data_IF_550401268126
#
_entry.id   IF_550401268126
#
_cell.length_a   1.000
_cell.length_b   1.000
_cell.length_c   1.000
_cell.angle_alpha   90.00
_cell.angle_beta   90.00
_cell.angle_gamma   90.00
#
_symmetry.space_group_name_H-M   'P 1'
#
loop_
_entity.id
_entity.type
_entity.pdbx_description
1 polymer ?
#
# COMPACT_ATOMS: atom_id res chain seq x y z
N UNK A 1 -3.60 9.04 7.25
CA UNK A 1 -2.48 10.54 7.70
C UNK A 1 -2.19 10.63 8.77
N UNK A 2 -3.33 10.03 9.82
CA UNK A 2 -2.72 10.52 11.15
C UNK A 2 -1.58 9.11 11.98
N UNK A 3 -2.02 8.12 11.06
CA UNK A 3 -0.95 7.12 11.34
C UNK A 3 0.84 7.12 11.13
N UNK A 4 1.30 7.68 10.55
CA UNK A 4 2.34 8.49 10.00
C UNK A 4 2.88 9.82 10.97
N UNK A 5 2.22 10.33 11.61
CA UNK A 5 2.21 11.26 12.23
C UNK A 5 2.07 11.46 13.70
N UNK A 6 2.08 9.91 14.32
CA UNK A 6 1.80 9.18 15.62
C UNK A 6 3.36 9.77 16.13
N UNK A 7 3.51 9.90 17.15
CA UNK A 7 4.87 9.89 17.96
C UNK A 7 5.53 8.35 17.99
N UNK A 8 4.76 7.35 18.13
CA UNK A 8 5.12 6.04 17.88
C UNK A 8 5.95 5.55 16.67
N UNK A 9 5.76 6.13 15.65
CA UNK A 9 5.45 5.87 14.49
C UNK A 9 6.81 7.08 13.43
N UNK A 10 7.14 7.62 14.45
CA UNK A 10 8.03 8.87 13.76
C UNK A 10 9.39 8.53 14.37
N UNK A 11 10.65 8.48 12.81
CA UNK A 11 11.80 8.22 13.33
C UNK A 11 12.49 9.64 13.84
N UNK A 12 12.46 9.64 14.79
CA UNK A 12 13.38 10.45 15.63
C UNK A 12 12.87 11.82 15.36
N UNK A 13 13.47 13.45 15.79
CA UNK A 13 12.69 14.55 16.22
C UNK A 13 12.01 14.98 14.08
N UNK A 14 10.89 14.31 13.88
CA UNK A 14 10.65 14.67 12.24
C UNK A 14 9.46 15.34 12.64
N UNK A 15 9.31 16.58 12.03
CA UNK A 15 8.18 17.66 11.80
C UNK A 15 6.79 16.94 11.27
N UNK A 16 5.81 17.21 11.62
CA UNK A 16 4.46 16.99 10.67
C UNK A 16 4.65 17.36 9.00
N UNK A 17 5.24 18.59 9.25
CA UNK A 17 5.24 18.86 7.52
C UNK A 17 6.26 18.15 6.87
N UNK A 18 7.11 17.94 7.82
CA UNK A 18 8.39 16.75 7.31
C UNK A 18 7.69 15.18 6.66
N UNK A 19 6.51 14.89 7.77
CA UNK A 19 6.37 13.51 7.05
C UNK A 19 5.15 13.93 6.14
N UNK A 20 4.49 14.87 5.88
CA UNK A 20 3.37 15.13 4.80
C UNK A 20 4.39 15.77 3.43
N UNK A 21 5.43 15.96 3.98
CA UNK A 21 6.14 16.80 2.86
C UNK A 21 7.22 15.31 1.99
N UNK A 22 7.16 14.65 2.30
CA UNK A 22 7.85 13.03 2.53
C UNK A 22 6.50 12.05 1.56
N UNK A 23 5.62 12.01 2.16
CA UNK A 23 4.43 11.08 1.58
C UNK A 23 4.01 12.04 0.60
N UNK A 24 4.05 13.63 -0.12
CA UNK A 24 3.35 14.40 -1.14
C UNK A 24 4.55 14.38 -2.61
N UNK A 25 5.71 14.28 -2.11
CA UNK A 25 7.11 13.72 -2.98
C UNK A 25 6.73 12.77 -3.41
N UNK A 26 6.47 11.63 -2.46
CA UNK A 26 6.26 10.06 -3.09
C UNK A 26 4.93 9.66 -3.76
N UNK A 27 4.15 10.66 -3.78
CA UNK A 27 2.75 10.47 -4.57
C UNK A 27 2.90 10.90 -6.05
N UNK A 28 4.33 12.00 -6.20
CA UNK A 28 4.47 12.86 -7.26
C UNK A 28 4.82 11.69 -8.38
N UNK A 29 5.72 10.65 -7.31
CA UNK A 29 6.46 9.79 -8.28
C UNK A 29 5.24 8.55 -9.02
N UNK A 30 4.06 8.31 -8.28
CA UNK A 30 2.83 7.59 -8.47
C UNK A 30 2.30 7.41 -9.63
N UNK A 31 1.51 6.56 -10.39
CA UNK A 31 1.16 6.25 -11.26
C UNK A 31 -0.96 6.18 -10.80
N UNK A 32 -1.44 7.33 -11.80
CA UNK A 32 -2.96 7.67 -11.06
C UNK A 32 -3.74 6.46 -11.75
N UNK A 33 -4.19 5.71 -11.38
CA UNK A 33 -4.76 4.61 -12.12
C UNK A 33 -6.50 4.38 -11.62
N UNK A 34 -7.22 4.48 -13.30
CA UNK A 34 -8.85 4.26 -12.46
C UNK A 34 -9.16 3.11 -12.58
N UNK A 35 -10.00 3.13 -11.58
CA UNK A 35 -10.25 1.62 -10.91
C UNK A 35 -11.84 1.19 -10.95
N UNK A 36 -12.56 0.43 -10.83
CA UNK A 36 -13.61 0.00 -11.41
C UNK A 36 -14.50 -1.05 -10.60
N UNK A 37 -15.46 -0.63 -9.63
CA UNK A 37 -16.07 -0.69 -8.55
C UNK A 37 -16.91 -2.09 -8.28
N UNK A 38 -16.40 -3.22 -9.42
CA UNK A 38 -17.56 -3.65 -10.19
C UNK A 38 -18.13 -5.24 -9.54
N UNK A 39 -16.86 -6.09 -8.41
CA UNK A 39 -16.54 -7.25 -7.87
C UNK A 39 -17.06 -7.51 -6.54
N UNK A 40 -17.13 -6.57 -5.68
CA UNK A 40 -17.08 -5.94 -4.61
C UNK A 40 -18.41 -7.27 -4.25
N UNK A 41 -18.13 -7.73 -2.86
CA UNK A 41 -16.80 -8.03 -1.77
C UNK A 41 -16.11 -9.31 -2.09
N UNK A 42 -14.96 -9.20 -2.30
CA UNK A 42 -13.99 -10.25 -2.15
C UNK A 42 -13.11 -10.65 -1.44
N UNK A 43 -12.29 -9.42 -0.67
CA UNK A 43 -11.51 -9.26 0.51
C UNK A 43 -12.63 -9.67 1.82
N UNK A 44 -11.60 -9.73 3.06
CA UNK A 44 -12.38 -9.54 4.57
C UNK A 44 -12.82 -8.70 4.74
N UNK A 45 -12.14 -7.25 4.34
CA UNK A 45 -12.38 -6.12 4.94
C UNK A 45 -13.00 -5.42 3.77
N UNK A 46 -14.30 -5.43 3.04
CA UNK A 46 -14.61 -4.61 1.94
C UNK A 46 -13.89 -3.37 1.58
N UNK A 47 -13.59 -2.86 2.85
CA UNK A 47 -12.75 -1.67 2.43
C UNK A 47 -11.64 -1.25 1.67
N UNK A 48 -10.67 -3.16 1.85
CA UNK A 48 -9.91 -3.17 1.35
C UNK A 48 -9.83 -3.66 -0.19
N UNK A 49 -11.20 -3.84 -0.43
CA UNK A 49 -11.38 -4.31 -2.12
C UNK A 49 -10.77 -3.10 -3.22
N UNK A 50 -10.94 -1.68 -2.53
CA UNK A 50 -10.51 -0.96 -3.32
C UNK A 50 -8.86 -0.91 -3.47
N UNK A 51 -8.29 -1.09 -2.76
CA UNK A 51 -6.89 -1.09 -3.04
C UNK A 51 -6.43 -2.87 -4.07
N UNK A 52 -7.29 -3.78 -3.38
CA UNK A 52 -6.97 -5.18 -4.49
C UNK A 52 -7.44 -4.76 -6.07
N UNK A 53 -8.31 -3.97 -6.53
CA UNK A 53 -8.81 -3.42 -7.37
C UNK A 53 -7.82 -2.60 -7.72
N UNK A 54 -7.19 -1.49 -7.34
CA UNK A 54 -5.97 -0.84 -7.95
C UNK A 54 -4.84 -1.60 -8.43
N UNK A 55 -4.45 -2.81 -7.58
CA UNK A 55 -3.32 -3.18 -7.91
C UNK A 55 -3.36 -4.44 -8.79
N UNK A 56 -4.51 -4.94 -9.34
CA UNK A 56 -4.97 -5.13 -10.68
C UNK A 56 -5.29 -4.88 -11.53
N UNK A 57 -5.98 -3.34 -11.49
CA UNK A 57 -5.97 -2.29 -12.75
C UNK A 57 -4.87 -1.76 -13.04
N UNK A 58 -3.31 -1.66 -12.51
CA UNK A 58 -2.61 -1.16 -12.38
C UNK A 58 -1.40 -2.28 -13.23
N UNK A 59 -1.86 -3.62 -12.86
CA UNK A 59 -0.98 -4.76 -13.01
C UNK A 59 0.34 -4.63 -11.73
N UNK A 60 -0.24 -4.46 -10.63
CA UNK A 60 0.80 -4.25 -9.27
C UNK A 60 1.28 -5.80 -9.42
N UNK A 61 2.76 -5.97 -9.04
CA UNK A 61 2.91 -7.50 -8.40
C UNK A 61 2.57 -7.32 -6.77
N UNK A 62 2.50 -6.45 -6.50
CA UNK A 62 3.10 -6.17 -4.87
C UNK A 62 1.86 -5.66 -4.60
N UNK A 63 1.27 -5.85 -3.33
CA UNK A 63 0.50 -4.77 -2.44
C UNK A 63 1.19 -4.73 -1.17
N UNK A 64 2.01 -3.44 -0.46
CA UNK A 64 2.81 -3.43 0.84
C UNK A 64 1.80 -2.96 1.55
N UNK A 65 1.89 -3.68 2.67
CA UNK A 65 1.27 -3.86 4.00
C UNK A 65 1.83 -4.03 4.92
N UNK A 66 1.19 -3.92 6.42
CA UNK A 66 1.42 -4.61 7.56
C UNK A 66 0.12 -5.77 7.91
N UNK A 67 -1.12 -5.21 7.14
CA UNK A 67 -2.13 -6.02 7.30
C UNK A 67 -2.30 -7.70 6.62
N UNK A 68 -1.29 -8.29 6.07
CA UNK A 68 -1.11 -9.19 5.58
C UNK A 68 -2.92 -10.31 5.43
N UNK A 69 -3.15 -10.08 6.98
CA UNK A 69 -4.24 -11.07 6.72
C UNK A 69 -5.17 -10.65 6.20
N UNK A 70 -5.76 -9.68 6.13
CA UNK A 70 -6.73 -8.87 4.72
C UNK A 70 -6.49 -8.95 3.79
N UNK A 71 -5.75 -9.23 3.09
CA UNK A 71 -5.01 -9.45 1.59
C UNK A 71 -5.04 -11.44 1.38
N UNK A 72 -5.37 -12.15 1.59
CA UNK A 72 -5.23 -13.60 1.38
C UNK A 72 -6.22 -13.43 0.24
N UNK A 73 -5.65 -15.04 -0.34
CA UNK A 73 -6.53 -15.36 -1.57
C UNK A 73 -6.30 -14.44 -2.88
N UNK A 74 -5.44 -13.84 -3.02
CA UNK A 74 -5.00 -12.40 -4.02
C UNK A 74 -4.30 -13.09 -5.14
N UNK A 75 -3.44 -13.89 -4.66
CA UNK A 75 -2.18 -14.38 -5.81
C UNK A 75 -2.65 -14.85 -6.85
N UNK A 76 -4.57 -15.51 -6.91
CA UNK A 76 -4.95 -15.57 -8.04
C UNK A 76 -5.13 -14.57 -9.11
N UNK A 77 -4.64 -13.61 -8.65
CA UNK A 77 -4.46 -12.23 -9.84
C UNK A 77 -2.91 -12.15 -10.09
N UNK A 78 -2.35 -12.89 -9.55
CA UNK A 78 -0.71 -12.48 -10.07
C UNK A 78 -0.24 -11.35 -9.08
N UNK A 79 -0.89 -11.34 -7.72
CA UNK A 79 -0.58 -10.36 -7.04
C UNK A 79 0.07 -10.76 -5.65
N UNK A 80 0.66 -10.32 -4.85
CA UNK A 80 1.81 -10.72 -3.08
C UNK A 80 1.06 -9.49 -2.59
N UNK A 81 0.78 -9.84 -1.67
CA UNK A 81 1.02 -9.06 -0.17
C UNK A 81 2.23 -9.04 0.42
N UNK A 82 2.92 -8.22 0.70
CA UNK A 82 4.33 -8.16 1.14
C UNK A 82 4.61 -7.06 2.86
N UNK A 83 5.21 -7.45 3.15
CA UNK A 83 5.60 -6.82 4.93
C UNK A 83 6.34 -5.22 4.18
N UNK A 84 6.21 -4.25 4.21
CA UNK A 84 7.06 -3.35 3.96
C UNK A 84 8.85 -3.23 3.89
N UNK A 85 8.90 -4.16 5.03
CA UNK A 85 10.47 -4.40 5.39
C UNK A 85 10.95 -5.27 3.89
N UNK A 86 10.17 -6.62 3.89
CA UNK A 86 10.31 -7.44 2.73
C UNK A 86 10.30 -6.87 1.13
N UNK A 87 9.75 -5.61 1.27
CA UNK A 87 9.62 -4.99 0.15
C UNK A 87 10.59 -4.22 -0.16
N UNK A 88 11.18 -3.55 0.74
CA UNK A 88 12.78 -2.81 0.83
C UNK A 88 13.85 -3.40 0.38
N UNK A 89 13.90 -5.38 1.15
CA UNK A 89 14.90 -5.93 0.34
C UNK A 89 14.59 -6.10 -0.57
N UNK A 90 13.60 -6.28 -1.19
CA UNK A 90 13.77 -6.98 -3.03
C UNK A 90 14.41 -5.83 -3.78
N UNK A 91 13.71 -4.50 -3.28
CA UNK A 91 13.75 -2.86 -4.13
C UNK A 91 15.71 -3.11 -3.98
N UNK A 92 16.63 -3.49 -2.41
CA UNK A 92 17.55 -3.32 -2.76
C UNK A 92 18.14 -4.22 -3.30
N UNK A 93 17.23 -5.26 -3.83
CA UNK A 93 18.18 -6.45 -4.30
C UNK A 93 18.30 -6.36 -6.07
N UNK A 94 17.03 -5.38 -6.63
CA UNK A 94 16.80 -5.25 -8.16
C UNK A 94 17.74 -4.38 -8.52
#
# INVERSE_FOLDING_TARGET
MDVLMRPEVKPGEISNADVLGFVRKTLDYSHKQSICFGWRPWLKDPNDDMILELAIASQSSYIVTFNLKDFTNIELFGIEAITPGNFLTLVRNL
#
